data_IF_204402184999
#
_entry.id   IF_204402184999
#
_cell.length_a   1.000
_cell.length_b   1.000
_cell.length_c   1.000
_cell.angle_alpha   90.00
_cell.angle_beta   90.00
_cell.angle_gamma   90.00
#
_symmetry.space_group_name_H-M   'P 1'
#
loop_
_entity.id
_entity.type
_entity.pdbx_description
1 polymer ?
#
# COMPACT_ATOMS: atom_id res chain seq x y z
N UNK A 1 9.50 -23.01 3.97
CA UNK A 1 10.01 -21.49 2.91
C UNK A 1 8.43 -21.03 2.48
N UNK A 2 7.41 -20.46 2.57
CA UNK A 2 6.43 -20.30 1.89
C UNK A 2 6.89 -18.85 1.01
N UNK A 3 6.68 -18.76 0.15
CA UNK A 3 6.74 -17.79 -0.78
C UNK A 3 6.05 -16.57 -0.37
N UNK A 4 6.57 -15.21 -1.00
CA UNK A 4 6.02 -14.40 -0.14
C UNK A 4 4.66 -13.74 -0.58
N UNK A 5 4.15 -14.41 -2.21
CA UNK A 5 2.43 -14.23 -2.33
C UNK A 5 2.18 -15.40 -1.84
N UNK A 6 2.50 -16.65 -1.19
CA UNK A 6 2.03 -17.35 -0.32
C UNK A 6 1.38 -17.47 0.69
N UNK A 7 2.37 -16.42 1.47
CA UNK A 7 1.35 -16.39 3.01
C UNK A 7 0.67 -15.23 2.67
N UNK A 8 0.72 -14.08 1.58
CA UNK A 8 -0.44 -13.55 0.99
C UNK A 8 -1.46 -14.01 0.83
N UNK A 9 -1.75 -14.89 0.05
CA UNK A 9 -2.88 -15.59 -0.39
C UNK A 9 -3.45 -16.26 0.74
N UNK A 10 -2.37 -16.87 1.85
CA UNK A 10 -2.96 -17.45 3.00
C UNK A 10 -4.02 -16.56 3.93
N UNK A 11 -3.40 -15.39 4.33
CA UNK A 11 -3.93 -13.87 4.60
C UNK A 11 -5.10 -13.41 4.40
N UNK A 12 -4.99 -13.47 2.65
CA UNK A 12 -6.51 -13.11 2.45
C UNK A 12 -7.30 -14.22 2.48
N UNK A 13 -7.21 -15.52 2.46
CA UNK A 13 -8.17 -16.57 2.60
C UNK A 13 -8.82 -17.03 4.20
N UNK A 14 -7.60 -16.44 5.43
CA UNK A 14 -8.28 -16.49 6.57
C UNK A 14 -9.40 -15.39 6.71
N UNK A 15 -8.82 -14.11 6.32
CA UNK A 15 -9.61 -12.75 6.67
C UNK A 15 -11.44 -13.26 5.71
N UNK A 16 -11.26 -14.02 4.81
CA UNK A 16 -12.54 -14.86 4.10
C UNK A 16 -13.26 -15.80 4.69
N UNK A 17 -12.48 -16.72 5.29
CA UNK A 17 -12.75 -17.49 6.27
C UNK A 17 -13.63 -17.43 7.60
N UNK A 18 -12.64 -16.57 8.70
CA UNK A 18 -13.16 -16.04 9.30
C UNK A 18 -14.39 -14.79 9.54
N UNK A 19 -14.99 -14.67 10.45
CA UNK A 19 -16.03 -13.66 11.23
C UNK A 19 -15.87 -13.01 12.47
N UNK A 20 -14.89 -13.80 12.76
CA UNK A 20 -14.55 -13.40 14.33
C UNK A 20 -14.02 -12.04 14.37
N UNK A 21 -14.24 -10.89 15.37
CA UNK A 21 -14.03 -9.43 14.57
C UNK A 21 -12.47 -9.58 15.02
N UNK A 22 -11.80 -10.09 16.24
CA UNK A 22 -10.75 -9.98 16.93
C UNK A 22 -9.73 -10.76 16.15
N UNK A 23 -10.16 -11.96 15.21
CA UNK A 23 -9.06 -12.64 14.09
C UNK A 23 -9.11 -11.52 12.89
N UNK A 24 -9.93 -10.66 12.38
CA UNK A 24 -10.14 -9.79 11.68
C UNK A 24 -9.17 -8.48 11.91
N UNK A 25 -9.07 -8.09 13.33
CA UNK A 25 -8.68 -6.99 13.29
C UNK A 25 -6.95 -7.32 13.41
N UNK A 26 -6.95 -8.95 14.10
CA UNK A 26 -5.45 -9.20 13.69
C UNK A 26 -4.56 -9.35 12.60
N UNK A 27 -5.30 -9.97 11.37
CA UNK A 27 -5.27 -10.22 10.27
C UNK A 27 -4.51 -8.63 9.74
N UNK A 28 -5.35 -7.80 9.99
CA UNK A 28 -5.28 -6.37 9.25
C UNK A 28 -4.58 -5.97 9.79
N UNK A 29 -3.98 -5.86 11.16
CA UNK A 29 -2.77 -5.17 11.69
C UNK A 29 -1.71 -5.71 11.22
N UNK A 30 -1.43 -7.38 10.73
CA UNK A 30 -0.35 -7.91 10.33
C UNK A 30 -0.20 -7.46 8.84
N UNK A 31 -1.12 -7.35 8.17
CA UNK A 31 -1.39 -6.92 6.57
C UNK A 31 -0.69 -5.91 6.71
N UNK A 32 -1.36 -4.95 7.66
CA UNK A 32 -0.90 -3.25 7.13
C UNK A 32 0.96 -2.87 7.64
N UNK A 33 1.62 -4.03 8.45
CA UNK A 33 2.94 -4.25 8.70
C UNK A 33 3.26 -4.65 7.45
N UNK A 34 2.66 -5.36 6.84
CA UNK A 34 3.75 -5.82 5.73
C UNK A 34 3.35 -4.62 4.22
N UNK A 35 2.18 -4.13 4.49
CA UNK A 35 2.13 -3.27 3.32
C UNK A 35 2.76 -2.05 4.01
N UNK A 36 2.73 -1.13 5.04
CA UNK A 36 4.11 -0.15 5.07
C UNK A 36 5.49 -0.71 4.62
N UNK A 37 5.93 -1.68 4.96
CA UNK A 37 7.65 -2.23 4.59
C UNK A 37 7.27 -2.62 3.39
N UNK A 38 6.49 -3.00 2.45
CA UNK A 38 6.54 -3.22 1.14
C UNK A 38 6.73 -1.69 0.22
N UNK A 39 5.70 -0.49 0.88
CA UNK A 39 5.79 1.02 0.52
C UNK A 39 6.87 1.25 0.82
N UNK A 40 8.01 1.29 2.02
CA UNK A 40 9.18 1.44 1.87
C UNK A 40 10.06 1.09 1.44
N UNK A 41 10.27 -0.01 0.86
CA UNK A 41 10.79 -0.51 0.27
C UNK A 41 11.11 -0.07 -1.15
N UNK A 42 9.64 -0.42 -2.05
CA UNK A 42 9.43 0.43 -2.83
C UNK A 42 9.77 1.65 -3.25
N UNK A 43 9.49 2.83 -2.34
CA UNK A 43 9.71 4.27 -2.09
C UNK A 43 11.82 4.20 -2.14
N UNK A 44 12.22 2.91 -1.29
CA UNK A 44 13.95 3.18 -1.02
C UNK A 44 14.15 2.50 -2.51
N UNK A 45 13.61 1.91 -3.91
CA UNK A 45 13.90 1.35 -4.72
C UNK A 45 13.79 2.28 -5.72
N UNK A 46 12.33 2.94 -5.87
CA UNK A 46 12.20 4.05 -7.18
C UNK A 46 13.26 5.43 -6.87
N UNK A 47 13.38 5.75 -5.86
CA UNK A 47 14.55 6.34 -5.36
C UNK A 47 16.13 6.60 -5.76
N UNK A 48 16.37 5.11 -5.43
CA UNK A 48 17.62 4.70 -5.79
C UNK A 48 17.42 4.78 -7.59
N UNK A 49 16.26 4.46 -8.02
CA UNK A 49 17.03 4.13 -9.59
C UNK A 49 16.56 5.10 -10.54
N UNK A 50 16.29 7.12 -9.75
CA UNK A 50 15.95 7.76 -9.77
C UNK A 50 16.89 9.21 -9.76
N UNK A 51 17.53 8.16 -8.96
CA UNK A 51 18.74 9.19 -8.03
C UNK A 51 19.88 10.49 -9.06
N UNK A 52 20.04 9.43 -10.23
CA UNK A 52 20.90 9.70 -10.97
C UNK A 52 19.84 11.05 -12.44
N UNK A 53 18.61 10.87 -12.14
CA UNK A 53 17.85 11.28 -12.98
C UNK A 53 17.50 12.98 -13.21
N UNK A 54 17.65 13.76 -14.06
CA UNK A 54 17.30 15.47 -13.85
C UNK A 54 15.45 15.31 -13.78
N UNK A 55 15.80 16.47 -12.82
CA UNK A 55 14.08 16.45 -12.10
C UNK A 55 12.89 16.76 -13.45
N UNK A 56 13.43 17.51 -14.73
CA UNK A 56 12.27 17.21 -15.89
C UNK A 56 12.50 15.87 -16.30
N UNK A 57 13.25 15.31 -16.37
CA UNK A 57 12.70 13.90 -16.77
C UNK A 57 11.51 13.49 -15.81
N UNK A 58 12.13 13.29 -14.63
CA UNK A 58 11.25 12.32 -13.52
C UNK A 58 9.84 13.37 -13.46
N UNK A 59 9.47 14.27 -13.45
CA UNK A 59 8.22 15.01 -14.06
C UNK A 59 7.96 14.49 -15.30
N UNK A 60 8.32 14.28 -16.41
CA UNK A 60 8.05 13.55 -18.11
C UNK A 60 7.54 12.27 -17.25
N UNK A 61 8.37 11.60 -16.47
CA UNK A 61 7.68 10.16 -16.60
C UNK A 61 6.55 9.94 -15.28
N UNK A 62 6.29 10.88 -14.83
CA UNK A 62 4.78 10.90 -14.40
C UNK A 62 3.83 11.42 -14.66
N UNK A 63 4.02 12.42 -15.63
CA UNK A 63 3.28 12.80 -17.14
C UNK A 63 2.36 11.57 -17.77
N UNK A 64 3.43 11.06 -18.31
CA UNK A 64 3.29 9.78 -19.24
C UNK A 64 2.94 8.71 -18.57
N UNK A 65 2.66 8.48 -17.07
CA UNK A 65 1.93 7.53 -16.57
C UNK A 65 0.75 8.28 -15.94
N UNK A 66 0.15 9.56 -16.32
CA UNK A 66 -1.01 10.34 -16.13
C UNK A 66 -1.05 10.63 -14.25
N UNK A 67 0.14 10.11 -13.77
CA UNK A 67 -0.24 10.92 -12.17
C UNK A 67 -0.30 12.69 -12.20
N UNK A 68 -0.97 12.45 -11.14
CA UNK A 68 -1.30 13.63 -10.49
C UNK A 68 -0.01 14.26 -9.99
N UNK A 69 0.61 15.44 -9.89
CA UNK A 69 1.32 16.27 -9.33
C UNK A 69 0.63 17.26 -9.23
N UNK A 70 0.61 17.94 -8.45
CA UNK A 70 0.94 19.34 -7.44
C UNK A 70 1.33 20.56 -8.95
N UNK A 71 0.66 21.74 -9.02
CA UNK A 71 1.41 22.70 -9.84
C UNK A 71 2.70 23.02 -9.46
N UNK A 72 3.35 23.07 -8.23
CA UNK A 72 4.70 23.10 -7.77
C UNK A 72 5.25 22.10 -7.31
N UNK A 73 5.29 21.04 -8.09
CA UNK A 73 5.22 19.58 -7.55
C UNK A 73 6.84 19.55 -7.50
N UNK A 74 7.51 18.86 -6.54
CA UNK A 74 9.18 18.83 -6.15
C UNK A 74 9.18 17.78 -6.54
N UNK A 75 10.56 17.41 -6.81
CA UNK A 75 11.37 16.14 -6.87
C UNK A 75 10.47 14.85 -6.10
N UNK A 76 10.29 15.44 -4.59
CA UNK A 76 9.92 14.22 -3.68
C UNK A 76 8.22 14.04 -4.18
N UNK A 77 7.78 15.01 -4.30
CA UNK A 77 6.13 14.82 -4.60
C UNK A 77 6.37 13.75 -5.78
N UNK A 78 6.97 13.80 -7.05
CA UNK A 78 7.14 13.05 -8.34
C UNK A 78 7.80 11.75 -7.83
N UNK A 79 9.08 11.86 -7.01
CA UNK A 79 9.12 10.04 -6.52
C UNK A 79 7.93 9.58 -5.92
N UNK A 80 7.76 10.54 -4.71
CA UNK A 80 5.85 9.86 -4.59
C UNK A 80 5.46 9.25 -5.07
N UNK A 81 4.72 10.29 -6.13
CA UNK A 81 3.65 9.46 -7.05
C UNK A 81 4.29 8.44 -7.82
N UNK A 82 5.33 8.26 -8.19
CA UNK A 82 6.02 7.28 -8.95
C UNK A 82 6.52 5.81 -7.96
N UNK A 83 6.39 6.06 -6.21
CA UNK A 83 6.42 5.01 -5.35
C UNK A 83 5.01 4.83 -5.13
N UNK A 84 3.87 5.36 -5.71
CA UNK A 84 2.36 4.91 -5.10
C UNK A 84 1.79 4.31 -6.62
N UNK A 85 2.18 4.70 -7.83
CA UNK A 85 1.80 4.35 -8.74
C UNK A 85 2.60 2.88 -9.34
N UNK A 86 3.49 2.44 -8.28
CA UNK A 86 4.32 1.28 -9.09
C UNK A 86 3.84 0.27 -7.47
N UNK A 87 3.35 0.55 -6.19
CA UNK A 87 3.03 0.06 -4.98
C UNK A 87 1.99 -0.68 -5.51
N UNK A 88 0.73 0.08 -5.56
CA UNK A 88 -0.84 0.06 -5.77
C UNK A 88 -1.45 -1.22 -6.25
N UNK A 89 -0.59 -1.48 -7.56
CA UNK A 89 -0.99 -2.97 -8.28
C UNK A 89 -0.03 -4.34 -7.96
N UNK A 90 0.61 -3.69 -6.50
CA UNK A 90 1.83 -5.47 -5.82
C UNK A 90 0.40 -6.04 -5.33
N UNK A 91 1.02 -7.28 -4.91
CA UNK A 91 0.29 -8.48 -4.56
C UNK A 91 -0.27 -7.98 -2.79
N UNK A 92 1.26 -7.20 -2.75
CA UNK A 92 0.82 -6.91 -1.04
C UNK A 92 -0.06 -5.84 -0.97
N UNK A 93 0.03 -4.92 -1.46
CA UNK A 93 -0.95 -3.64 -1.22
C UNK A 93 -2.61 -3.96 -1.85
N UNK A 94 -2.62 -5.15 -2.46
CA UNK A 94 -3.85 -5.68 -3.08
C UNK A 94 -4.56 -6.92 -2.23
N UNK A 95 -3.30 -7.54 -1.87
CA UNK A 95 -3.72 -8.09 -0.11
C UNK A 95 -4.67 -7.60 0.69
N UNK A 96 -3.84 -6.11 1.39
CA UNK A 96 -3.69 -5.26 2.03
C UNK A 96 -5.55 -4.81 1.92
N UNK A 97 -5.77 -4.35 1.12
CA UNK A 97 -6.68 -3.43 0.63
C UNK A 97 -8.01 -4.55 0.56
N UNK A 98 -7.73 -5.91 0.09
CA UNK A 98 -9.15 -6.83 0.18
C UNK A 98 -9.31 -7.19 1.37
N UNK A 99 -8.29 -7.26 2.68
CA UNK A 99 -8.35 -7.87 4.59
C UNK A 99 -8.93 -6.75 4.72
N UNK A 100 -8.80 -5.17 4.26
CA UNK A 100 -9.12 -4.05 5.04
C UNK A 100 -10.79 -3.91 4.50
N UNK A 101 -11.24 -4.04 3.30
CA UNK A 101 -12.20 -4.27 2.81
C UNK A 101 -13.22 -4.91 3.33
N UNK A 102 -12.76 -6.10 3.69
CA UNK A 102 -13.62 -7.20 4.20
C UNK A 102 -12.97 -6.66 6.12
N UNK A 103 -12.58 -6.58 6.97
CA UNK A 103 -12.95 -5.90 7.78
C UNK A 103 -13.57 -5.21 8.39
N UNK A 104 -13.63 -3.55 7.03
CA UNK A 104 -14.95 -3.02 7.63
C UNK A 104 -16.34 -3.61 7.18
N UNK A 105 -16.59 -4.31 6.37
CA UNK A 105 -17.57 -4.97 6.32
C UNK A 105 -18.61 -5.81 7.46
N UNK A 106 -17.45 -5.76 8.35
CA UNK A 106 -17.62 -6.74 9.39
C UNK A 106 -17.50 -5.19 10.56
N UNK A 107 -17.09 -4.62 10.46
CA UNK A 107 -17.08 -2.94 11.51
C UNK A 107 -16.08 -3.01 12.31
N UNK A 108 -15.15 -4.09 12.12
CA UNK A 108 -13.33 -3.77 12.20
C UNK A 108 -12.97 -2.92 11.09
N UNK A 109 -11.95 -2.20 12.27
CA UNK A 109 -11.03 -0.88 12.11
C UNK A 109 -10.14 -0.78 12.54
N UNK A 110 -8.84 -0.23 11.84
CA UNK A 110 -7.46 -0.50 12.40
C UNK A 110 -7.45 1.71 13.29
N UNK A 111 -8.50 2.65 12.49
CA UNK A 111 -8.61 3.66 13.10
C UNK A 111 -9.26 3.15 14.10
N UNK A 112 -9.07 4.33 15.80
CA UNK A 112 -10.22 3.74 16.76
C UNK A 112 -11.51 4.74 15.91
N UNK A 113 -12.58 4.48 16.54
CA UNK A 113 -13.78 4.92 16.28
C UNK A 113 -13.53 6.26 17.25
N UNK A 114 -13.10 7.45 16.56
CA UNK A 114 -13.14 8.96 17.19
C UNK A 114 -14.68 8.69 17.84
N UNK A 115 -14.52 8.50 19.54
CA UNK A 115 -15.89 8.36 19.66
C UNK A 115 -16.84 9.68 19.56
N UNK A 116 -18.30 9.67 19.32
CA UNK A 116 -19.16 9.75 18.63
C UNK A 116 -19.47 10.55 20.05
N UNK A 117 -19.62 11.82 20.34
CA UNK A 117 -20.19 12.44 21.72
C UNK A 117 -21.69 11.79 21.37
#
# INVERSE_FOLDING_TARGET
MTYPTEHLMDLVALAYTTTDPDELLRLLRDSHQLYHQGLAETRAAVTGQCQELPDPILLEQCRTQQLFLPVDATREDALSALSFARWENTPTALAYSSIAERAAAHGVSLLPEEGSP
#
